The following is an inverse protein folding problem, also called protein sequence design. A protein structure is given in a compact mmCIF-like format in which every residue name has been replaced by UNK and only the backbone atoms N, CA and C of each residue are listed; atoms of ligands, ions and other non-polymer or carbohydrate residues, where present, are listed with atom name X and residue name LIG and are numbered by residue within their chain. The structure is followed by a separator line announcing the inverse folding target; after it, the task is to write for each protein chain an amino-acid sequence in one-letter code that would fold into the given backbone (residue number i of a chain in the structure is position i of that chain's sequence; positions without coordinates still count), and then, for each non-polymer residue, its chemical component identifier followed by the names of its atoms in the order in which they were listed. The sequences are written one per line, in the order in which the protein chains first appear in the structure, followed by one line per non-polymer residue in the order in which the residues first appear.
data_IF_355859585177
#
_entry.id   IF_355859585177
#
_cell.length_a   1.000
_cell.length_b   1.000
_cell.length_c   1.000
_cell.angle_alpha   90.00
_cell.angle_beta   90.00
_cell.angle_gamma   90.00
#
_symmetry.space_group_name_H-M   'P 1'
#
loop_
_entity.id
_entity.type
_entity.pdbx_description
1 polymer ?
#
# COMPACT_ATOMS: atom_id res chain seq x y z
N UNK A 1 -8.58 -10.85 16.19
CA UNK A 1 -7.74 -9.61 16.67
C UNK A 1 -7.90 -8.36 16.16
N UNK A 2 -8.00 -7.88 17.88
CA UNK A 2 -8.11 -6.12 17.36
C UNK A 2 -6.73 -5.65 17.43
N UNK A 3 -6.16 -5.19 16.44
CA UNK A 3 -4.98 -4.56 15.95
C UNK A 3 -5.78 -2.81 16.75
N UNK A 4 -5.30 -2.92 17.80
CA UNK A 4 -5.71 -1.48 18.22
C UNK A 4 -4.21 -0.14 18.14
N UNK A 5 -4.06 0.29 16.63
CA UNK A 5 -3.12 1.08 16.72
C UNK A 5 -3.95 2.25 17.93
N UNK A 6 -3.78 2.45 18.46
CA UNK A 6 -3.84 4.08 19.80
C UNK A 6 -4.20 5.12 18.53
N UNK A 7 -5.65 5.37 18.98
CA UNK A 7 -5.53 6.02 18.55
C UNK A 7 -5.74 8.08 18.87
N UNK A 8 -4.88 8.03 19.72
CA UNK A 8 -4.29 9.69 20.23
C UNK A 8 -3.29 10.11 19.75
N UNK A 9 -3.14 11.50 19.20
CA UNK A 9 -2.03 12.40 18.39
C UNK A 9 -0.90 12.05 18.78
N UNK A 10 -0.41 11.67 17.73
CA UNK A 10 1.04 10.76 17.52
C UNK A 10 1.57 12.52 17.06
N UNK A 11 2.11 13.52 18.45
CA UNK A 11 3.42 14.10 17.57
C UNK A 11 4.23 13.88 16.43
N UNK A 12 4.57 14.36 15.76
CA UNK A 12 5.32 14.39 14.58
C UNK A 12 6.43 13.57 14.96
N UNK A 13 6.99 13.94 16.00
CA UNK A 13 8.08 13.44 16.82
C UNK A 13 8.47 11.44 17.27
N UNK A 14 7.20 11.06 17.01
CA UNK A 14 6.45 10.00 17.51
C UNK A 14 6.41 9.08 16.17
N UNK A 15 6.12 9.40 14.81
CA UNK A 15 5.64 8.79 13.44
C UNK A 15 6.67 7.64 12.97
N UNK A 16 6.59 6.69 12.87
CA UNK A 16 7.96 5.81 13.10
C UNK A 16 8.63 6.23 11.83
N UNK A 17 9.76 5.25 12.11
CA UNK A 17 10.70 6.70 10.65
C UNK A 17 10.76 4.90 9.81
N UNK A 18 10.24 5.68 8.66
CA UNK A 18 10.67 4.26 7.43
C UNK A 18 11.81 3.97 7.37
N UNK A 19 12.27 2.77 7.43
CA UNK A 19 13.62 2.39 6.87
C UNK A 19 13.39 1.49 6.02
N UNK A 20 12.69 1.02 5.44
CA UNK A 20 12.62 -0.28 3.94
C UNK A 20 12.56 0.96 2.97
N UNK A 21 12.14 1.98 2.63
CA UNK A 21 12.35 2.60 1.76
C UNK A 21 13.85 3.67 1.54
N UNK A 22 14.58 3.13 2.22
CA UNK A 22 16.05 4.54 2.44
C UNK A 22 17.21 3.63 2.24
N UNK A 23 16.66 1.64 1.77
CA UNK A 23 17.96 0.68 1.55
C UNK A 23 17.64 0.90 0.43
N UNK A 24 20.00 1.05 0.25
CA UNK A 24 20.56 1.09 -0.73
C UNK A 24 20.25 1.12 -1.99
N UNK A 25 19.89 0.06 -2.95
CA UNK A 25 19.51 0.53 -4.47
C UNK A 25 17.73 0.05 -4.58
N UNK A 26 16.88 1.12 -5.40
CA UNK A 26 15.92 0.24 -5.37
C UNK A 26 15.53 -1.12 -5.77
N UNK A 27 14.15 -1.47 -5.53
CA UNK A 27 14.00 -3.22 -5.86
C UNK A 27 14.84 -3.93 -7.03
N UNK A 28 15.02 -4.63 -7.45
CA UNK A 28 15.71 -4.70 -8.92
C UNK A 28 15.76 -4.34 -9.81
N UNK A 29 16.66 -3.26 -9.17
CA UNK A 29 17.45 -2.39 -9.96
C UNK A 29 18.75 -1.89 -9.79
N UNK A 30 19.95 -1.10 -10.79
CA UNK A 30 21.40 -0.31 -9.76
C UNK A 30 20.94 1.06 -9.45
N UNK A 31 19.61 1.47 -9.88
CA UNK A 31 19.55 2.65 -9.09
C UNK A 31 19.44 2.79 -7.56
N UNK A 32 20.58 3.78 -7.29
CA UNK A 32 21.20 4.01 -6.01
C UNK A 32 20.32 5.22 -5.37
N UNK A 33 19.76 4.88 -3.83
CA UNK A 33 19.33 6.29 -3.25
C UNK A 33 20.37 6.86 -2.38
N UNK A 34 20.11 8.12 -2.22
CA UNK A 34 20.90 8.92 -1.66
C UNK A 34 20.89 8.79 -0.11
N UNK A 35 22.10 8.41 0.56
CA UNK A 35 21.88 7.73 2.27
C UNK A 35 21.52 9.22 3.16
N UNK A 36 20.43 8.36 3.83
CA UNK A 36 19.73 9.49 4.76
C UNK A 36 19.90 8.98 6.12
N UNK A 37 20.16 9.84 6.82
CA UNK A 37 20.43 9.20 8.55
C UNK A 37 19.36 9.45 9.27
N UNK A 38 18.54 9.11 10.07
CA UNK A 38 17.37 8.79 10.76
C UNK A 38 17.04 10.25 11.20
N UNK A 39 18.04 11.31 11.48
CA UNK A 39 17.62 12.51 12.35
C UNK A 39 17.46 13.66 10.57
N UNK A 40 17.56 13.15 9.49
CA UNK A 40 17.72 13.72 8.14
C UNK A 40 16.22 13.56 7.78
N UNK A 41 15.73 12.28 8.20
CA UNK A 41 14.42 11.92 7.24
C UNK A 41 13.35 13.08 7.12
N UNK A 42 12.79 13.38 8.45
CA UNK A 42 11.70 14.66 8.29
C UNK A 42 11.78 15.52 7.51
N UNK A 43 11.23 16.05 6.75
CA UNK A 43 11.09 17.43 5.85
C UNK A 43 11.71 18.94 6.22
N UNK A 44 11.18 18.63 7.37
CA UNK A 44 11.42 20.11 8.40
C UNK A 44 12.88 20.35 8.76
N UNK A 45 13.70 18.86 8.60
CA UNK A 45 14.78 19.06 9.16
C UNK A 45 15.88 19.18 7.85
N UNK A 46 16.52 20.23 8.08
CA UNK A 46 17.50 20.80 6.72
C UNK A 46 18.38 20.34 6.27
N UNK A 47 18.99 19.69 4.91
CA UNK A 47 19.62 18.51 4.67
C UNK A 47 19.77 19.72 2.99
N UNK A 48 20.88 20.50 3.24
CA UNK A 48 20.63 21.62 2.15
C UNK A 48 21.40 20.56 0.55
N UNK A 49 22.30 19.52 0.67
CA UNK A 49 22.59 18.72 0.12
C UNK A 49 21.89 17.70 -0.59
N UNK A 50 20.56 17.60 0.02
CA UNK A 50 19.59 16.63 -1.13
C UNK A 50 19.38 16.96 -2.04
N UNK A 51 19.97 15.83 -3.13
CA UNK A 51 19.86 15.93 -4.39
C UNK A 51 19.64 14.45 -4.77
N UNK A 52 18.69 13.73 -4.74
CA UNK A 52 18.42 12.07 -4.92
C UNK A 52 18.28 11.42 -6.18
N UNK A 53 18.71 10.53 -6.56
CA UNK A 53 18.54 10.81 -8.39
C UNK A 53 17.11 10.35 -8.70
N UNK A 54 16.50 10.74 -9.59
CA UNK A 54 15.10 9.87 -10.49
C UNK A 54 14.87 8.89 -10.64
N UNK A 55 14.05 8.53 -10.44
CA UNK A 55 13.53 6.97 -10.75
C UNK A 55 12.36 6.85 -11.28
N UNK A 56 11.79 6.59 -12.52
CA UNK A 56 10.77 6.18 -12.95
C UNK A 56 10.55 4.49 -13.98
N UNK A 57 10.43 3.52 -13.61
CA UNK A 57 10.44 2.82 -14.14
C UNK A 57 9.84 2.39 -15.77
N UNK A 58 10.64 1.85 -16.65
CA UNK A 58 9.95 2.30 -18.29
C UNK A 58 8.75 1.64 -18.14
N UNK A 59 8.44 0.26 -17.33
CA UNK A 59 6.93 -0.24 -17.82
C UNK A 59 5.78 0.73 -17.35
N UNK A 60 6.17 1.88 -16.95
CA UNK A 60 5.02 2.99 -16.95
C UNK A 60 4.89 4.37 -17.95
N UNK A 61 5.60 4.15 -18.91
CA UNK A 61 5.66 4.95 -19.87
C UNK A 61 4.51 5.13 -21.07
N UNK A 62 3.33 4.32 -20.44
CA UNK A 62 1.80 4.34 -21.43
C UNK A 62 0.85 5.17 -20.51
N UNK A 63 0.79 6.08 -20.57
CA UNK A 63 -0.39 7.18 -20.16
C UNK A 63 -1.60 6.81 -20.02
N UNK A 64 -2.18 5.65 -19.16
CA UNK A 64 -3.28 4.78 -19.06
C UNK A 64 -4.38 5.41 -17.94
N UNK A 65 -5.26 5.43 -17.82
CA UNK A 65 -6.41 5.67 -17.11
C UNK A 65 -6.29 5.34 -15.69
N UNK A 66 -5.37 4.27 -15.74
CA UNK A 66 -4.44 3.51 -14.36
C UNK A 66 -3.32 4.24 -13.64
N UNK A 67 -2.89 4.74 -14.99
CA UNK A 67 -1.45 5.49 -14.70
C UNK A 67 -1.18 6.88 -14.96
N UNK A 68 -1.01 7.49 -13.96
CA UNK A 68 -0.62 9.17 -13.78
C UNK A 68 0.40 9.31 -14.88
N UNK A 69 0.60 10.06 -15.77
CA UNK A 69 1.57 11.12 -16.42
C UNK A 69 2.47 11.54 -15.92
N UNK A 70 3.70 11.21 -16.30
CA UNK A 70 4.97 11.33 -15.82
C UNK A 70 5.36 13.32 -15.47
N UNK A 71 4.99 13.65 -16.20
CA UNK A 71 4.48 15.16 -16.38
C UNK A 71 3.17 15.54 -15.04
N UNK A 72 3.27 16.11 -13.96
CA UNK A 72 2.51 17.03 -13.34
C UNK A 72 1.53 18.02 -13.89
N UNK A 73 0.44 17.63 -14.16
CA UNK A 73 -0.48 18.65 -14.97
C UNK A 73 -0.98 19.04 -14.19
N UNK A 74 -1.30 20.96 -14.40
CA UNK A 74 -1.88 21.47 -13.03
C UNK A 74 -3.25 21.48 -12.91
N UNK A 75 -3.92 20.16 -13.49
CA UNK A 75 -5.17 19.82 -12.84
C UNK A 75 -5.13 18.81 -12.03
N UNK A 76 -4.02 18.45 -11.48
CA UNK A 76 -4.13 17.54 -10.57
C UNK A 76 -4.33 17.96 -9.35
N UNK A 77 -5.37 17.33 -8.74
CA UNK A 77 -6.06 17.83 -7.28
C UNK A 77 -5.19 16.98 -6.32
N UNK A 78 -4.33 17.44 -6.10
CA UNK A 78 -3.70 16.84 -4.59
C UNK A 78 -4.62 16.38 -3.24
N UNK A 79 -4.52 15.36 -2.39
CA UNK A 79 -4.83 15.60 -0.84
C UNK A 79 -6.71 15.88 -0.82
N UNK A 80 -6.84 15.33 -2.57
CA UNK A 80 -8.65 15.52 -2.07
C UNK A 80 -8.55 14.01 -3.14
N UNK A 81 -10.37 13.93 -3.41
CA UNK A 81 -10.80 13.41 -4.76
C UNK A 81 -10.54 14.13 -5.85
N UNK A 82 -9.67 13.40 -7.00
CA UNK A 82 -9.40 14.05 -8.02
C UNK A 82 -10.12 13.58 -9.23
N UNK A 83 -11.42 14.39 -9.28
CA UNK A 83 -12.32 14.42 -10.10
C UNK A 83 -12.36 14.76 -11.71
N UNK A 84 -10.74 15.17 -11.82
CA UNK A 84 -9.95 15.34 -13.17
C UNK A 84 -9.77 14.07 -14.08
N UNK A 85 -9.18 12.96 -13.10
CA UNK A 85 -8.71 11.71 -13.51
C UNK A 85 -9.87 10.48 -12.38
N UNK A 86 -10.57 10.82 -11.85
CA UNK A 86 -10.88 9.81 -11.15
C UNK A 86 -10.72 8.94 -10.22
N UNK A 87 -9.64 9.49 -9.17
CA UNK A 87 -8.49 8.93 -8.63
C UNK A 87 -8.95 9.61 -6.97
N UNK A 88 -8.86 8.77 -5.79
CA UNK A 88 -8.77 9.35 -4.78
C UNK A 88 -6.93 9.25 -4.16
N UNK A 89 -6.65 10.54 -3.96
CA UNK A 89 -4.95 11.28 -3.85
C UNK A 89 -4.99 11.30 -2.01
N UNK A 90 -6.05 11.47 -1.43
CA UNK A 90 -6.09 11.37 0.20
C UNK A 90 -4.78 10.25 0.18
N UNK A 91 -4.64 10.53 1.54
CA UNK A 91 -3.78 9.40 2.14
C UNK A 91 -5.01 8.42 2.97
N UNK A 92 -4.52 6.47 3.20
CA UNK A 92 -5.45 6.32 3.79
C UNK A 92 -5.39 6.25 5.49
N UNK A 93 -4.70 7.19 5.69
CA UNK A 93 -4.67 7.32 6.95
C UNK A 93 -5.33 9.02 7.54
N UNK A 94 -6.52 8.74 7.99
CA UNK A 94 -7.45 10.45 8.21
C UNK A 94 -6.98 11.35 8.97
N UNK A 95 -5.70 11.44 9.16
CA UNK A 95 -4.96 12.11 10.13
C UNK A 95 -3.78 12.89 9.15
N UNK A 96 -3.63 12.52 8.16
CA UNK A 96 -2.31 13.41 7.55
C UNK A 96 -2.50 13.39 6.33
N UNK A 97 -2.17 14.68 5.27
CA UNK A 97 -1.93 14.96 4.03
C UNK A 97 -0.31 14.95 3.88
N UNK A 98 0.08 14.68 2.34
CA UNK A 98 1.67 15.14 2.39
C UNK A 98 1.13 16.07 1.76
N UNK A 99 2.68 16.70 2.02
CA UNK A 99 3.17 18.05 1.39
C UNK A 99 3.43 17.91 -0.03
N UNK A 100 3.06 19.16 -0.97
CA UNK A 100 3.70 19.54 -2.31
C UNK A 100 4.74 20.30 -2.56
N UNK A 101 5.67 19.90 -3.01
CA UNK A 101 6.82 20.78 -3.25
C UNK A 101 6.88 21.78 -4.02
N UNK A 102 7.57 23.03 -4.48
CA UNK A 102 8.22 23.57 -4.75
C UNK A 102 7.69 23.58 -6.40
N UNK A 103 7.84 22.72 -6.62
CA UNK A 103 7.43 22.52 -8.48
C UNK A 103 6.25 21.53 -8.28
N UNK A 104 5.18 21.34 -7.41
CA UNK A 104 4.13 20.62 -7.43
C UNK A 104 4.18 19.05 -7.42
N UNK A 105 5.16 18.83 -7.22
CA UNK A 105 5.51 17.27 -6.77
C UNK A 105 4.91 17.20 -5.37
N UNK A 106 3.89 15.89 -5.35
CA UNK A 106 4.01 15.16 -4.14
C UNK A 106 5.39 14.77 -3.34
N UNK A 107 5.19 14.57 -1.75
CA UNK A 107 6.58 14.59 -1.10
C UNK A 107 5.94 13.59 -0.27
N UNK A 108 6.74 12.21 0.05
CA UNK A 108 6.32 11.05 1.18
C UNK A 108 6.13 11.20 2.69
N UNK A 109 4.51 11.64 2.94
CA UNK A 109 4.27 12.04 4.57
C UNK A 109 5.02 11.52 5.06
N UNK A 110 6.03 10.84 5.45
CA UNK A 110 6.96 10.47 6.25
C UNK A 110 8.22 10.50 6.25
N UNK A 111 8.41 11.54 4.86
CA UNK A 111 10.14 12.02 5.09
C UNK A 111 10.66 11.25 4.14
N UNK A 112 12.07 11.60 3.73
CA UNK A 112 12.83 11.74 2.43
C UNK A 112 13.29 10.11 2.55
N UNK A 113 13.13 9.66 1.33
CA UNK A 113 13.45 8.48 1.05
C UNK A 113 15.06 8.25 0.62
N UNK A 114 15.49 9.42 -0.45
CA UNK A 114 16.46 9.29 -1.24
C UNK A 114 16.74 8.85 -2.12
N UNK A 115 14.87 8.82 -2.90
CA UNK A 115 14.85 9.05 -4.42
C UNK A 115 13.79 9.72 -4.80
N UNK A 116 14.11 10.21 -6.13
CA UNK A 116 12.60 10.95 -6.69
C UNK A 116 12.22 10.22 -7.56
N UNK A 117 10.69 10.83 -8.11
CA UNK A 117 10.12 9.65 -8.64
C UNK A 117 9.15 8.75 -8.64
N UNK A 118 8.74 8.18 -9.21
CA UNK A 118 7.49 7.30 -9.20
C UNK A 118 8.32 5.93 -8.65
N UNK A 119 9.54 5.39 -9.24
CA UNK A 119 9.98 3.87 -9.19
C UNK A 119 8.78 3.45 -10.44
N UNK A 120 8.08 2.12 -9.72
CA UNK A 120 7.17 1.15 -10.37
C UNK A 120 5.52 1.58 -10.21
N UNK A 121 5.48 2.52 -9.49
CA UNK A 121 4.10 2.84 -8.47
C UNK A 121 3.41 3.67 -9.93
N UNK A 122 2.07 3.14 -10.06
CA UNK A 122 1.81 3.64 -11.28
C UNK A 122 0.82 5.41 -10.64
N UNK A 123 0.53 5.71 -9.88
CA UNK A 123 -0.15 6.57 -9.09
C UNK A 123 1.38 7.76 -8.84
N UNK A 124 1.18 9.19 -8.55
CA UNK A 124 1.82 9.96 -8.19
C UNK A 124 1.02 10.13 -6.49
N UNK A 125 1.92 10.27 -5.50
CA UNK A 125 1.62 10.19 -4.40
C UNK A 125 0.79 9.27 -3.69
N UNK A 126 -0.03 8.74 -3.87
CA UNK A 126 -0.79 7.46 -3.13
C UNK A 126 -1.25 6.46 -4.05
N UNK A 127 -0.78 5.79 -3.60
CA UNK A 127 -1.21 4.29 -4.20
C UNK A 127 -1.43 3.05 -2.89
N UNK A 128 -3.36 2.97 -4.00
CA UNK A 128 -3.31 2.21 -2.44
C UNK A 128 -3.54 0.43 -2.98
N UNK A 129 -3.63 -0.07 -1.77
CA UNK A 129 -3.55 -1.81 -2.10
C UNK A 129 -4.48 -1.85 -0.62
N UNK A 130 -5.48 -3.00 -1.47
CA UNK A 130 -6.24 -3.55 -0.24
C UNK A 130 -5.86 -5.11 -0.18
N UNK A 131 -5.95 -5.08 1.26
CA UNK A 131 -5.40 -7.01 1.39
C UNK A 131 -6.79 -7.36 2.81
N UNK A 132 -6.99 -8.71 2.50
CA UNK A 132 -8.13 -9.67 2.65
C UNK A 132 -7.47 -10.86 3.24
N UNK A 133 -7.34 -10.79 4.90
CA UNK A 133 -7.13 -11.44 5.93
C UNK A 133 -8.44 -12.17 6.05
N UNK A 134 -8.60 -13.55 5.67
CA UNK A 134 -9.51 -14.79 5.71
C UNK A 134 -8.92 -15.55 6.61
N UNK A 135 -9.73 -15.39 8.05
CA UNK A 135 -9.53 -16.37 9.19
C UNK A 135 -10.52 -17.35 9.39
N UNK A 136 -10.13 -18.54 9.76
CA UNK A 136 -10.91 -19.70 10.59
C UNK A 136 -10.39 -20.15 11.62
N UNK A 137 -11.27 -20.13 12.52
CA UNK A 137 -11.14 -20.66 14.21
C UNK A 137 -10.86 -22.09 13.88
N UNK A 138 -9.83 -22.84 14.89
CA UNK A 138 -9.75 -24.18 14.81
C UNK A 138 -10.00 -24.86 15.54
N UNK A 139 -10.81 -24.46 16.58
CA UNK A 139 -11.28 -24.29 18.02
C UNK A 139 -9.85 -25.19 19.06
N UNK A 140 -8.54 -25.16 18.76
CA UNK A 140 -7.38 -25.81 19.52
C UNK A 140 -6.95 -24.31 20.49
N UNK A 141 -6.76 -24.72 21.26
CA UNK A 141 -6.19 -23.98 22.76
C UNK A 141 -4.85 -23.94 22.54
N UNK A 142 -3.65 -23.26 22.62
CA UNK A 142 -2.44 -23.47 22.62
C UNK A 142 -1.99 -22.24 24.01
N UNK A 143 -1.35 -22.34 24.47
CA UNK A 143 -0.73 -21.80 25.49
C UNK A 143 -1.90 -20.49 26.61
N UNK A 144 -2.40 -21.21 26.16
CA UNK A 144 -3.94 -20.23 26.82
C UNK A 144 -4.56 -19.09 25.65
N UNK A 145 -4.32 -19.32 24.02
CA UNK A 145 -4.39 -18.43 23.11
C UNK A 145 -5.11 -19.51 22.18
N UNK A 146 -6.54 -19.12 21.84
CA UNK A 146 -7.00 -19.44 20.61
C UNK A 146 -6.11 -19.33 19.05
N UNK A 147 -5.94 -20.87 18.35
CA UNK A 147 -5.19 -21.21 17.45
C UNK A 147 -6.19 -20.42 15.68
N UNK A 148 -5.89 -20.01 15.01
CA UNK A 148 -6.52 -19.53 13.65
C UNK A 148 -5.62 -20.22 12.74
N UNK A 149 -6.28 -20.24 11.63
CA UNK A 149 -5.82 -20.35 10.49
C UNK A 149 -6.57 -19.28 9.21
N UNK A 150 -5.82 -19.35 8.22
CA UNK A 150 -5.67 -17.67 7.75
C UNK A 150 -5.27 -18.33 6.26
N UNK A 151 -6.21 -17.84 5.02
CA UNK A 151 -5.39 -17.89 3.84
C UNK A 151 -4.36 -17.33 3.46
N UNK A 152 -3.42 -17.26 2.62
CA UNK A 152 -2.31 -16.61 2.09
C UNK A 152 -2.09 -17.24 0.42
N UNK A 153 -1.50 -16.54 -0.75
CA UNK A 153 -1.27 -16.61 -1.78
C UNK A 153 -0.08 -17.34 -2.01
N UNK A 154 0.51 -18.48 -2.32
CA UNK A 154 1.86 -18.44 -3.14
C UNK A 154 2.30 -18.53 -4.47
N UNK A 155 2.47 -16.72 -5.01
CA UNK A 155 2.86 -16.42 -5.94
C UNK A 155 3.51 -17.81 -7.00
N UNK A 156 3.70 -17.62 -7.97
CA UNK A 156 4.20 -18.98 -8.77
C UNK A 156 6.08 -18.83 -8.82
N UNK A 157 6.70 -17.53 -8.67
CA UNK A 157 8.39 -17.00 -9.05
C UNK A 157 8.41 -15.72 -7.79
N UNK A 158 7.58 -16.27 -6.76
CA UNK A 158 7.62 -15.20 -4.94
C UNK A 158 8.48 -16.49 -4.49
N UNK A 159 9.24 -16.16 -3.42
CA UNK A 159 9.65 -16.97 -2.59
C UNK A 159 9.17 -16.91 -1.55
N UNK A 160 8.03 -15.94 -1.37
CA UNK A 160 7.50 -15.67 -0.37
C UNK A 160 6.07 -15.80 -0.41
N UNK A 161 5.30 -16.39 1.10
CA UNK A 161 3.91 -16.47 0.90
C UNK A 161 3.37 -14.82 1.12
N UNK A 162 2.25 -14.46 0.19
CA UNK A 162 1.37 -12.91 0.70
C UNK A 162 0.06 -12.99 1.30
N UNK A 163 -0.48 -12.20 1.43
CA UNK A 163 -2.13 -11.96 1.65
C UNK A 163 -2.48 -11.36 0.46
N UNK A 164 -3.65 -12.18 0.29
CA UNK A 164 -4.43 -11.79 -0.65
C UNK A 164 -4.55 -10.24 -0.78
N UNK A 165 -4.50 -9.29 -2.31
CA UNK A 165 -4.24 -8.14 -2.19
C UNK A 165 -4.79 -7.76 -3.65
N UNK A 166 -5.26 -6.45 -3.80
CA UNK A 166 -5.62 -5.83 -4.89
C UNK A 166 -5.08 -4.37 -5.06
N UNK A 167 -4.61 -3.58 -5.84
CA UNK A 167 -3.94 -2.53 -6.16
C UNK A 167 -4.98 -1.82 -6.77
N UNK A 168 -5.63 -0.62 -5.60
CA UNK A 168 -6.94 0.17 -5.99
C UNK A 168 -6.63 1.46 -6.05
N UNK A 169 -8.16 2.02 -6.77
CA UNK A 169 -7.54 3.65 -6.51
C UNK A 169 -8.43 4.97 -5.23
N UNK A 170 -8.96 3.57 -4.44
CA UNK A 170 -8.98 4.40 -2.94
C UNK A 170 -9.36 3.07 -2.14
N UNK A 171 -9.97 3.61 -0.94
CA UNK A 171 -10.53 3.09 0.18
C UNK A 171 -12.12 3.08 0.35
N UNK A 172 -12.60 3.27 -0.83
CA UNK A 172 -14.24 2.78 -0.70
C UNK A 172 -14.35 1.34 -1.04
N UNK A 173 -16.13 0.85 -0.96
CA UNK A 173 -16.34 -0.54 -0.63
C UNK A 173 -16.17 -0.80 -2.13
N UNK A 174 -15.69 -0.10 -3.12
CA UNK A 174 -15.82 -0.98 -4.62
C UNK A 174 -13.95 -1.68 -4.92
N UNK A 175 -13.32 -0.95 -3.71
CA UNK A 175 -11.72 -1.39 -3.47
C UNK A 175 -12.21 -2.64 -2.95
N UNK A 176 -12.82 -2.81 -1.55
CA UNK A 176 -13.05 -3.84 -1.46
C UNK A 176 -13.72 -5.36 -1.68
N UNK A 177 -15.03 -4.47 -2.50
CA UNK A 177 -15.59 -5.74 -3.29
C UNK A 177 -14.43 -6.15 -4.97
N UNK A 178 -13.88 -5.43 -5.05
CA UNK A 178 -12.65 -5.54 -6.08
C UNK A 178 -11.60 -6.22 -6.00
N UNK A 179 -11.00 -6.54 -4.46
CA UNK A 179 -9.89 -7.26 -3.90
C UNK A 179 -10.70 -8.61 -3.49
N UNK A 180 -12.06 -8.69 -2.90
CA UNK A 180 -12.67 -10.07 -3.04
C UNK A 180 -12.98 -10.60 -4.20
N UNK A 181 -13.00 -9.97 -5.01
CA UNK A 181 -13.54 -10.60 -6.56
C UNK A 181 -12.13 -11.33 -7.20
N UNK A 182 -11.27 -10.65 -6.84
CA UNK A 182 -9.62 -10.92 -7.45
C UNK A 182 -9.47 -12.20 -6.76
N UNK A 183 -9.30 -12.05 -5.47
CA UNK A 183 -8.90 -13.41 -4.98
C UNK A 183 -10.11 -14.23 -5.22
N UNK A 184 -11.08 -14.46 -5.11
CA UNK A 184 -12.00 -16.04 -5.47
C UNK A 184 -12.00 -16.05 -6.99
N UNK A 185 -11.47 -15.26 -7.74
CA UNK A 185 -11.51 -15.91 -9.40
C UNK A 185 -10.41 -16.45 -9.05
N UNK A 186 -9.05 -16.16 -8.82
CA UNK A 186 -7.48 -16.84 -8.37
C UNK A 186 -7.87 -18.10 -8.15
N UNK A 187 -8.32 -18.36 -7.03
CA UNK A 187 -8.85 -19.72 -6.36
C UNK A 187 -9.71 -20.94 -7.11
N UNK A 188 -10.65 -20.48 -7.72
CA UNK A 188 -11.38 -21.08 -8.59
C UNK A 188 -11.64 -20.95 -9.98
N UNK A 189 -10.96 -22.19 -10.89
CA UNK A 189 -11.12 -21.77 -12.32
C UNK A 189 -12.19 -21.27 -12.71
N UNK A 190 -13.17 -22.23 -12.22
CA UNK A 190 -14.68 -22.48 -12.39
C UNK A 190 -15.69 -20.92 -12.64
N UNK A 191 -14.98 -19.88 -11.32
CA UNK A 191 -15.60 -18.54 -11.36
C UNK A 191 -15.77 -17.96 -12.90
N UNK A 192 -15.72 -18.20 -13.76
CA UNK A 192 -15.44 -17.27 -15.23
C UNK A 192 -16.87 -18.11 -15.70
N UNK A 193 -17.56 -18.70 -15.21
CA UNK A 193 -19.22 -18.90 -15.39
C UNK A 193 -20.14 -18.74 -13.97
N UNK A 194 -19.92 -18.51 -13.32
CA UNK A 194 -20.36 -17.51 -12.25
C UNK A 194 -20.95 -16.12 -12.01
N UNK A 195 -21.67 -15.89 -13.17
CA UNK A 195 -21.65 -14.36 -13.21
C UNK A 195 -23.20 -13.53 -13.33
N UNK A 196 -24.05 -13.74 -12.61
CA UNK A 196 -24.97 -13.23 -12.14
C UNK A 196 -25.98 -13.55 -10.85
N UNK A 197 -25.69 -14.69 -10.34
CA UNK A 197 -26.33 -15.28 -9.17
C UNK A 197 -25.12 -14.32 -7.79
N UNK A 198 -23.85 -14.03 -8.13
CA UNK A 198 -23.09 -14.02 -7.06
C UNK A 198 -22.93 -12.34 -6.29
N UNK A 199 -23.26 -11.39 -7.53
CA UNK A 199 -22.84 -10.36 -6.56
C UNK A 199 -23.80 -10.28 -5.28
N UNK A 200 -25.03 -10.61 -5.22
CA UNK A 200 -25.65 -11.03 -3.71
C UNK A 200 -24.62 -11.53 -2.86
N UNK A 201 -23.89 -12.55 -3.37
CA UNK A 201 -22.78 -13.41 -1.97
C UNK A 201 -22.03 -12.36 -2.14
N UNK A 202 -21.43 -11.91 -2.86
CA UNK A 202 -20.16 -10.92 -2.49
C UNK A 202 -20.37 -9.46 -1.51
N UNK A 203 -21.93 -9.01 -1.70
CA UNK A 203 -22.42 -8.20 -1.19
C UNK A 203 -22.25 -9.10 0.84
N UNK A 204 -23.11 -10.00 0.71
CA UNK A 204 -23.15 -10.83 1.86
C UNK A 204 -22.09 -11.00 2.72
N UNK A 205 -20.85 -11.54 2.26
CA UNK A 205 -19.58 -11.00 2.52
C UNK A 205 -18.70 -10.22 3.28
N UNK A 206 -19.10 -9.29 2.38
CA UNK A 206 -18.95 -7.66 2.58
C UNK A 206 -19.26 -7.53 4.06
N UNK A 207 -19.95 -7.55 3.94
CA UNK A 207 -21.43 -7.45 5.35
C UNK A 207 -20.65 -7.85 6.11
N UNK A 208 -20.35 -8.96 6.52
CA UNK A 208 -19.43 -9.65 7.47
C UNK A 208 -18.21 -9.57 7.58
N UNK A 209 -17.51 -8.33 7.05
CA UNK A 209 -15.82 -7.79 6.80
C UNK A 209 -15.92 -7.04 7.65
N UNK A 210 -14.80 -7.19 8.83
CA UNK A 210 -14.04 -5.91 9.43
C UNK A 210 -12.64 -5.65 8.90
N UNK A 211 -12.98 -4.03 9.43
CA UNK A 211 -11.92 -3.10 8.94
C UNK A 211 -11.17 -3.60 10.06
N UNK A 212 -9.66 -3.78 9.65
CA UNK A 212 -8.84 -3.55 10.97
C UNK A 212 -8.00 -2.68 11.04
N UNK A 213 -7.69 -2.17 10.24
CA UNK A 213 -6.48 -1.12 9.83
C UNK A 213 -5.82 -0.24 8.30
N UNK A 214 -5.79 1.07 8.66
CA UNK A 214 -4.72 1.71 7.47
C UNK A 214 -3.55 1.84 7.64
N UNK A 215 -2.99 1.57 7.02
CA UNK A 215 -1.30 2.08 7.30
C UNK A 215 -0.71 2.74 6.25
N UNK A 216 0.66 3.38 6.29
CA UNK A 216 1.58 3.67 5.25
C UNK A 216 2.33 2.39 4.99
N UNK A 217 2.61 2.03 4.13
CA UNK A 217 3.72 0.74 4.31
C UNK A 217 4.58 1.62 3.37
N UNK A 218 5.81 1.43 3.55
CA UNK A 218 7.39 1.98 3.30
C UNK A 218 8.22 1.36 2.54
N UNK A 219 7.21 0.08 1.43
CA UNK A 219 7.91 -0.61 0.54
C UNK A 219 7.22 -0.57 -0.63
N UNK A 220 7.83 -1.11 -1.46
CA UNK A 220 6.74 -1.84 -3.00
C UNK A 220 6.34 -3.05 -2.58
N UNK A 221 6.63 -3.82 -1.82
CA UNK A 221 6.50 -5.39 -1.68
C UNK A 221 6.43 -5.07 -0.34
N UNK A 222 4.73 -5.40 -0.29
CA UNK A 222 4.54 -5.52 1.25
C UNK A 222 4.37 -7.21 1.05
N UNK A 223 5.79 -7.67 1.95
CA UNK A 223 5.87 -8.55 2.80
C UNK A 223 5.49 -8.61 4.11
N UNK A 224 4.64 -9.77 4.59
CA UNK A 224 4.98 -9.74 6.03
C UNK A 224 6.06 -11.15 6.77
N UNK A 225 6.49 -10.23 6.99
CA UNK A 225 7.63 -11.32 8.50
C UNK A 225 6.85 -12.06 9.11
N UNK A 226 6.28 -13.39 8.70
CA UNK A 226 6.49 -14.37 9.85
C UNK A 226 7.40 -14.76 9.94
N UNK A 227 8.23 -14.53 10.98
CA UNK A 227 8.74 -15.99 12.42
C UNK A 227 7.98 -17.18 12.68
N UNK A 228 8.52 -17.70 11.28
CA UNK A 228 8.06 -19.07 11.62
C UNK A 228 9.52 -19.56 12.64
N UNK A 229 8.77 -19.61 13.49
CA UNK A 229 9.17 -20.66 14.75
C UNK A 229 9.21 -21.71 14.11
N UNK A 230 10.11 -22.36 13.15
CA UNK A 230 10.79 -23.76 13.19
C UNK A 230 10.90 -24.61 14.71
N UNK A 231 10.03 -25.01 15.60
CA UNK A 231 10.18 -26.02 16.63
C UNK A 231 10.37 -27.70 15.58
#
# INVERSE_FOLDING_TARGET
IKILLNRSSIKESLLPIHRYCRKGFYPGTTIQRQQINDDQVLWTMDLPNYNPSYYTHSSLINDTNEIDSEIISKNFMWNTFDTNYNVDRRTANPVGYYPIDKKGYPLNPLGRTGLCGRGELKRWAVNYQTHLVIMCGTNEIKSGQEIFKYIMEKPRYDDYYRIPSTSTTGTNMNAIKKTLQTFLSNIDRTWNDFDKNNETKIDDIIEHLTFVSTAYIGTIHFEIDFYLEHK
#
